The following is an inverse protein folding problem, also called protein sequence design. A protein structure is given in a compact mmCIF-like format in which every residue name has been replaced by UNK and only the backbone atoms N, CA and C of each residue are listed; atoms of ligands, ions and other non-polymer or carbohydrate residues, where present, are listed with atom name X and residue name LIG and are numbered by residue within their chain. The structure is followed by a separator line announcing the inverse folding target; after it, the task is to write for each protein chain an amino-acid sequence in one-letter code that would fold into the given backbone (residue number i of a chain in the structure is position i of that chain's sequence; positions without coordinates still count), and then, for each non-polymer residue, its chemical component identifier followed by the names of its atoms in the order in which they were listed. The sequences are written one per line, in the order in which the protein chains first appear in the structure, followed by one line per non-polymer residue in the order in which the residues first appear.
data_IF_510896638492
#
_entry.id   IF_510896638492
#
_cell.length_a   1.000
_cell.length_b   1.000
_cell.length_c   1.000
_cell.angle_alpha   90.00
_cell.angle_beta   90.00
_cell.angle_gamma   90.00
#
_symmetry.space_group_name_H-M   'P 1'
#
loop_
_entity.id
_entity.type
_entity.pdbx_description
1 polymer ?
#
# COMPACT_ATOMS: atom_id res chain seq x y z
N UNK A 1 5.35 10.93 0.85
CA UNK A 1 4.34 10.18 0.03
C UNK A 1 4.55 10.63 -1.48
N UNK A 2 4.12 11.98 -1.74
CA UNK A 2 4.19 12.43 -3.06
C UNK A 2 5.26 11.97 -4.13
N UNK A 3 6.48 12.30 -3.71
CA UNK A 3 7.68 12.15 -3.86
C UNK A 3 7.85 10.35 -4.54
N UNK A 4 7.39 9.71 -4.22
CA UNK A 4 7.66 8.17 -4.91
C UNK A 4 6.27 7.97 -6.26
N UNK A 5 5.32 8.58 -5.69
CA UNK A 5 4.36 8.70 -6.79
C UNK A 5 4.29 9.27 -7.67
N UNK A 6 4.94 10.47 -8.18
CA UNK A 6 5.62 11.64 -8.81
C UNK A 6 6.75 11.61 -9.24
N UNK A 7 7.83 11.25 -9.08
CA UNK A 7 9.10 11.37 -9.08
C UNK A 7 9.95 9.91 -9.08
N UNK A 8 9.50 8.92 -8.51
CA UNK A 8 10.39 7.23 -8.17
C UNK A 8 9.40 6.81 -9.27
N UNK A 9 8.17 6.76 -9.26
CA UNK A 9 7.69 5.93 -10.16
C UNK A 9 6.62 6.58 -11.30
N UNK A 10 6.73 7.96 -11.37
CA UNK A 10 5.59 8.79 -12.19
C UNK A 10 4.76 8.05 -12.67
N UNK A 11 3.73 7.92 -11.83
CA UNK A 11 2.55 7.00 -12.25
C UNK A 11 1.44 7.46 -12.47
N UNK A 12 1.15 7.03 -13.62
CA UNK A 12 -0.35 7.52 -14.16
C UNK A 12 -1.74 7.35 -13.46
N UNK A 13 -2.20 7.90 -12.93
CA UNK A 13 -3.03 8.02 -12.41
C UNK A 13 -4.35 7.91 -12.52
N UNK A 14 -4.63 7.75 -14.06
CA UNK A 14 -5.80 7.36 -15.00
C UNK A 14 -6.01 5.70 -14.90
N UNK A 15 -4.61 5.44 -14.84
CA UNK A 15 -4.22 3.66 -14.97
C UNK A 15 -4.58 2.89 -13.59
N UNK A 16 -3.36 3.71 -12.18
CA UNK A 16 -3.27 3.12 -11.33
C UNK A 16 -4.79 3.34 -10.26
N UNK A 17 -5.64 4.20 -10.67
CA UNK A 17 -6.49 3.79 -9.65
C UNK A 17 -7.55 2.95 -9.86
N UNK A 18 -7.95 2.19 -10.75
CA UNK A 18 -8.85 0.85 -11.24
C UNK A 18 -8.30 0.39 -10.60
N UNK A 19 -6.63 -0.21 -10.93
CA UNK A 19 -6.18 -1.37 -10.14
C UNK A 19 -5.80 -1.07 -8.60
N UNK A 20 -6.20 -0.13 -7.95
CA UNK A 20 -6.38 0.10 -6.56
C UNK A 20 -7.76 -0.30 -6.06
N UNK A 21 -8.89 -0.31 -7.27
CA UNK A 21 -10.08 -0.28 -6.78
C UNK A 21 -9.91 -2.13 -6.73
N UNK A 22 -10.00 -2.29 -7.72
CA UNK A 22 -9.48 -4.34 -8.04
C UNK A 22 -9.37 -4.50 -6.80
N UNK A 23 -8.12 -3.92 -6.20
CA UNK A 23 -6.82 -4.37 -5.09
C UNK A 23 -7.86 -4.29 -3.79
N UNK A 24 -8.68 -3.18 -3.62
CA UNK A 24 -9.63 -3.13 -2.07
C UNK A 24 -10.66 -3.50 -2.26
N UNK A 25 -11.36 -4.12 -3.21
CA UNK A 25 -13.08 -4.90 -3.76
C UNK A 25 -12.26 -6.17 -3.32
N UNK A 26 -11.01 -6.67 -3.59
CA UNK A 26 -10.87 -8.00 -3.44
C UNK A 26 -10.05 -8.29 -1.63
N UNK A 27 -9.58 -7.51 -1.30
CA UNK A 27 -9.51 -7.47 0.12
C UNK A 27 -10.61 -7.26 1.00
N UNK A 28 -11.55 -6.56 1.22
CA UNK A 28 -12.04 -5.87 1.81
C UNK A 28 -13.44 -6.97 1.45
N UNK A 29 -14.52 -6.51 -0.02
CA UNK A 29 -15.31 -7.34 -0.40
C UNK A 29 -15.76 -8.73 -0.76
N UNK A 30 -14.12 -9.31 -0.80
CA UNK A 30 -13.73 -10.38 -1.15
C UNK A 30 -14.26 -11.24 -2.63
N UNK A 31 -14.87 -9.91 -3.44
CA UNK A 31 -14.70 -10.05 -4.96
C UNK A 31 -13.26 -10.64 -5.53
N UNK A 32 -13.25 -11.52 -6.10
CA UNK A 32 -11.48 -12.40 -6.31
C UNK A 32 -11.46 -11.43 -7.93
N UNK A 33 -11.28 -10.34 -8.17
CA UNK A 33 -10.91 -9.69 -9.51
C UNK A 33 -9.20 -8.78 -9.56
N UNK A 34 -8.78 -8.99 -9.04
CA UNK A 34 -7.34 -8.33 -8.36
C UNK A 34 -6.72 -9.63 -8.44
N UNK A 35 -5.74 -8.88 -9.87
CA UNK A 35 -4.53 -10.30 -10.32
C UNK A 35 -3.25 -10.04 -10.15
N UNK A 36 -3.09 -9.32 -9.36
CA UNK A 36 -1.64 -8.38 -9.44
C UNK A 36 -0.63 -9.16 -8.39
N UNK A 37 0.52 -8.90 -8.13
CA UNK A 37 1.61 -9.59 -6.93
C UNK A 37 1.58 -7.55 -6.51
N UNK A 38 1.60 -6.63 -5.34
CA UNK A 38 1.53 -5.99 -5.06
C UNK A 38 2.98 -5.96 -3.87
N UNK A 39 3.11 -6.77 -3.55
CA UNK A 39 4.22 -7.14 -2.74
C UNK A 39 5.76 -7.11 -3.61
N UNK A 40 5.80 -7.51 -5.06
CA UNK A 40 6.56 -7.46 -5.48
C UNK A 40 6.75 -6.20 -6.42
N UNK A 41 5.86 -5.57 -6.74
CA UNK A 41 5.95 -3.93 -6.91
C UNK A 41 6.36 -3.64 -5.47
N UNK A 42 6.51 -3.38 -4.43
CA UNK A 42 6.89 -2.44 -3.67
C UNK A 42 8.10 -2.92 -3.55
N UNK A 43 8.68 -4.20 -3.47
CA UNK A 43 9.90 -4.80 -3.83
C UNK A 43 11.02 -4.41 -4.69
N UNK A 44 10.40 -4.27 -6.07
CA UNK A 44 10.90 -3.42 -7.16
C UNK A 44 11.34 -1.66 -6.68
N UNK A 45 10.66 -1.01 -5.91
CA UNK A 45 10.76 0.54 -5.41
C UNK A 45 11.23 0.97 -4.58
N UNK A 46 11.80 -0.59 -3.72
CA UNK A 46 12.75 0.40 -2.73
C UNK A 46 14.14 -0.71 -3.16
N UNK A 47 13.97 -0.87 -4.19
CA UNK A 47 15.25 -1.18 -4.99
C UNK A 47 15.40 0.36 -5.57
N UNK A 48 14.87 1.03 -6.11
CA UNK A 48 14.96 2.34 -6.84
C UNK A 48 15.27 3.89 -5.92
N UNK A 49 14.42 3.61 -4.80
CA UNK A 49 14.34 4.42 -3.36
C UNK A 49 13.99 3.90 -2.41
N UNK A 50 14.63 3.93 -1.16
CA UNK A 50 14.46 2.93 -0.24
C UNK A 50 12.99 3.03 0.79
N UNK A 51 12.32 2.28 0.36
CA UNK A 51 11.22 2.17 1.59
C UNK A 51 11.43 2.52 3.04
N UNK A 52 10.91 2.91 3.83
CA UNK A 52 11.58 3.21 5.00
C UNK A 52 9.64 3.63 5.97
N UNK A 53 10.39 3.12 7.32
CA UNK A 53 9.20 2.66 8.36
C UNK A 53 8.37 3.90 8.26
N UNK A 54 8.87 5.04 8.47
CA UNK A 54 8.52 6.11 8.50
C UNK A 54 6.98 6.72 6.89
N UNK A 55 7.66 5.92 6.04
CA UNK A 55 6.73 6.22 4.85
C UNK A 55 5.70 5.22 5.07
N UNK A 56 5.21 4.02 5.56
CA UNK A 56 4.39 3.02 6.03
C UNK A 56 3.93 3.60 7.39
N UNK A 57 4.15 4.21 8.48
CA UNK A 57 3.96 4.97 8.95
C UNK A 57 2.77 6.19 8.75
N UNK A 58 3.26 6.77 8.05
CA UNK A 58 2.11 7.81 7.48
C UNK A 58 1.26 7.53 6.22
N UNK A 59 1.66 6.47 5.49
CA UNK A 59 0.59 5.43 4.92
C UNK A 59 -0.87 5.26 5.39
N UNK A 60 -0.03 4.90 6.68
CA UNK A 60 -1.36 4.06 7.39
C UNK A 60 -2.56 5.20 8.15
N UNK A 61 -1.21 6.23 8.61
CA UNK A 61 -2.28 6.96 8.91
C UNK A 61 -3.29 7.76 8.46
N UNK A 62 -2.68 8.26 7.29
CA UNK A 62 -3.57 8.78 6.19
C UNK A 62 -4.87 8.18 5.87
N UNK A 63 -4.82 6.49 5.65
CA UNK A 63 -5.44 5.74 5.06
C UNK A 63 -6.72 5.26 6.43
N UNK A 64 -5.88 5.40 7.83
CA UNK A 64 -7.23 5.17 8.64
C UNK A 64 -8.14 6.08 8.69
N UNK A 65 -7.34 7.77 8.65
CA UNK A 65 -7.88 8.94 8.91
C UNK A 65 -8.95 8.98 8.00
N UNK A 66 -8.88 8.65 6.25
CA UNK A 66 -9.45 8.61 5.36
C UNK A 66 -11.16 7.71 5.30
N UNK A 67 -10.47 6.53 6.01
CA UNK A 67 -11.36 5.29 6.00
C UNK A 67 -12.42 5.38 7.48
N UNK A 68 -12.05 6.14 8.68
CA UNK A 68 -12.65 6.30 9.74
C UNK A 68 -13.98 7.59 9.18
N UNK A 69 -13.17 8.85 8.46
CA UNK A 69 -13.77 10.06 8.26
C UNK A 69 -15.19 9.71 7.19
N UNK A 70 -14.92 8.81 6.39
CA UNK A 70 -16.36 8.54 5.43
C UNK A 70 -16.80 7.28 5.52
N UNK A 71 -16.74 6.15 6.34
CA UNK A 71 -16.68 4.95 6.41
C UNK A 71 -16.87 4.33 7.85
N UNK A 72 -17.77 3.57 8.22
CA UNK A 72 -18.15 3.23 9.46
C UNK A 72 -18.63 1.74 9.40
N UNK A 73 -18.40 1.10 10.30
CA UNK A 73 -18.91 -0.64 10.65
C UNK A 73 -18.16 -1.67 10.18
N UNK A 74 -18.59 -2.76 10.09
CA UNK A 74 -17.41 -3.94 9.92
C UNK A 74 -16.69 -3.80 9.10
N UNK A 75 -16.53 -3.33 7.24
CA UNK A 75 -16.28 -3.26 6.28
C UNK A 75 -14.70 -2.11 6.52
N UNK A 76 -15.04 -1.45 7.28
CA UNK A 76 -14.19 -0.09 7.88
C UNK A 76 -13.34 -0.38 8.43
N UNK A 77 -13.92 -1.36 9.57
CA UNK A 77 -12.53 -1.86 10.75
C UNK A 77 -11.61 -3.19 10.22
N UNK A 78 -12.09 -3.96 9.18
CA UNK A 78 -11.59 -4.46 8.15
C UNK A 78 -10.45 -4.45 7.30
N UNK A 79 -11.20 -2.44 6.74
CA UNK A 79 -10.31 -2.31 5.66
C UNK A 79 -8.90 -1.80 6.59
N UNK A 80 -9.11 -1.15 7.76
CA UNK A 80 -8.04 -0.69 8.59
C UNK A 80 -7.22 -1.40 8.45
N UNK A 81 -7.65 -2.75 9.61
CA UNK A 81 -6.75 -3.89 10.28
C UNK A 81 -6.53 -4.86 9.08
N UNK A 82 -6.50 -5.15 7.58
CA UNK A 82 -6.10 -5.60 6.78
C UNK A 82 -4.93 -4.01 6.50
N UNK A 83 -5.29 -3.40 5.95
CA UNK A 83 -3.79 -2.16 5.81
C UNK A 83 -3.17 -2.35 6.73
N UNK A 84 -3.18 -2.29 7.64
CA UNK A 84 -2.26 -2.31 8.89
C UNK A 84 -1.13 -3.71 8.72
N UNK A 85 -1.75 -5.34 8.51
CA UNK A 85 -1.25 -6.55 8.29
C UNK A 85 -0.18 -6.38 6.74
N UNK A 86 -0.96 -5.61 5.99
CA UNK A 86 -0.13 -5.73 4.47
C UNK A 86 1.19 -4.33 4.97
N UNK A 87 1.15 -3.16 5.52
CA UNK A 87 2.46 -2.65 5.72
C UNK A 87 3.13 -2.95 6.72
N UNK A 88 2.87 -4.10 7.66
CA UNK A 88 3.63 -4.67 8.27
C UNK A 88 4.02 -5.49 7.73
N UNK A 89 3.82 -6.22 6.79
CA UNK A 89 4.44 -7.18 5.99
C UNK A 89 6.02 -6.46 4.80
N UNK A 90 4.83 -5.62 4.29
CA UNK A 90 5.67 -4.60 3.11
C UNK A 90 6.78 -3.80 3.96
N UNK A 91 6.63 -3.89 4.59
CA UNK A 91 7.97 -3.06 6.12
C UNK A 91 8.72 -3.65 6.07
N UNK A 92 8.68 -5.07 6.84
CA UNK A 92 9.46 -6.10 7.14
C UNK A 92 10.62 -6.22 5.83
N UNK A 93 9.58 -6.64 4.55
CA UNK A 93 10.70 -7.31 3.42
C UNK A 93 11.16 -6.13 2.88
N UNK A 94 10.50 -5.15 2.50
CA UNK A 94 11.49 -3.72 1.79
C UNK A 94 12.29 -3.80 2.99
N UNK A 95 12.27 -4.09 4.14
CA UNK A 95 13.93 -3.53 5.47
C UNK A 95 14.59 -4.36 5.35
N UNK A 96 14.52 -5.59 4.65
CA UNK A 96 15.42 -6.66 4.29
C UNK A 96 16.32 -6.51 3.44
N UNK A 97 15.40 -6.26 1.92
CA UNK A 97 16.12 -5.49 0.89
C UNK A 97 17.08 -4.02 1.38
N UNK A 98 16.27 -3.25 2.37
CA UNK A 98 17.25 -2.12 2.07
C UNK A 98 18.70 -2.11 2.90
N UNK A 99 19.00 -3.23 3.68
CA UNK A 99 19.35 -4.07 4.47
C UNK A 99 21.10 -4.83 3.92
N UNK A 100 20.70 -4.97 2.70
CA UNK A 100 21.08 -6.06 1.58
C UNK A 100 21.86 -5.37 0.71
N UNK A 101 21.82 -3.85 0.94
CA UNK A 101 22.45 -3.16 -0.58
C UNK A 101 23.11 -2.23 0.49
N UNK A 102 23.42 -2.46 1.72
CA UNK A 102 24.75 -1.80 2.46
C UNK A 102 25.54 -2.87 2.44
#
# INVERSE_FOLDING_TARGET
MGFFFNEVVNVNWKKHKPVMYDFWETMILGNMIYQGNPMLRHLELTRKEPLKKEHFDRWMELWSETVTEFFSGKNADEAVLRAQNIATLMQYKTEEINRSYL
#
